data_IF_479347626869
#
_entry.id   IF_479347626869
#
_cell.length_a   1.000
_cell.length_b   1.000
_cell.length_c   1.000
_cell.angle_alpha   90.00
_cell.angle_beta   90.00
_cell.angle_gamma   90.00
#
_symmetry.space_group_name_H-M   'P 1'
#
loop_
_entity.id
_entity.type
_entity.pdbx_description
1 polymer ?
#
# COMPACT_ATOMS: atom_id res chain seq x y z
N UNK A 1 -27.54 -1.73 5.40
CA UNK A 1 -26.59 -1.32 5.77
C UNK A 1 -25.13 -1.28 4.90
N UNK A 2 -24.46 -0.57 4.21
CA UNK A 2 -23.63 -0.90 3.44
C UNK A 2 -22.06 -0.94 4.10
N UNK A 3 -21.73 -2.70 4.55
CA UNK A 3 -20.49 -2.85 5.62
C UNK A 3 -19.29 -2.63 4.24
N UNK A 4 -18.75 -1.38 3.83
CA UNK A 4 -17.80 -0.74 3.16
C UNK A 4 -16.72 -0.97 3.69
N UNK A 5 -15.94 -2.29 3.62
CA UNK A 5 -14.59 -2.10 4.18
C UNK A 5 -13.50 -1.05 2.79
N UNK A 6 -12.78 -0.61 3.49
CA UNK A 6 -11.71 0.05 2.57
C UNK A 6 -10.13 -0.78 2.61
N UNK A 7 -9.44 -1.15 1.45
CA UNK A 7 -8.56 -2.16 1.81
C UNK A 7 -7.42 -0.96 1.02
N UNK A 8 -6.40 -1.14 2.18
CA UNK A 8 -5.08 -0.40 2.02
C UNK A 8 -3.92 -0.66 1.52
N UNK A 9 -3.55 -0.73 0.01
CA UNK A 9 -2.33 -1.27 -0.27
C UNK A 9 -1.26 -0.53 0.35
N UNK A 10 -0.30 -1.34 0.66
CA UNK A 10 1.06 -0.83 1.32
C UNK A 10 2.01 -1.72 0.90
N UNK A 11 2.98 -1.32 1.01
CA UNK A 11 4.74 -2.16 0.84
C UNK A 11 4.70 -3.34 1.69
N UNK A 12 5.88 -4.06 2.12
CA UNK A 12 6.21 -5.25 3.30
C UNK A 12 6.91 -4.53 3.90
N UNK A 13 7.72 -3.50 3.35
CA UNK A 13 9.02 -2.86 4.30
C UNK A 13 8.16 -2.45 5.73
N UNK A 14 9.43 -2.94 6.40
CA UNK A 14 8.26 -2.44 8.12
C UNK A 14 8.16 -1.03 8.52
N UNK A 15 8.66 0.25 7.56
CA UNK A 15 8.33 1.24 7.58
C UNK A 15 6.88 1.82 6.87
N UNK A 16 6.84 1.14 5.87
CA UNK A 16 5.14 1.27 4.65
C UNK A 16 4.45 0.77 5.66
N UNK A 17 4.43 -0.47 6.22
CA UNK A 17 3.53 -1.37 7.09
C UNK A 17 2.96 -0.43 8.09
N UNK A 18 4.26 0.09 9.33
CA UNK A 18 3.80 0.99 10.20
C UNK A 18 3.19 2.38 9.96
N UNK A 19 3.66 2.84 8.90
CA UNK A 19 2.23 4.32 8.06
C UNK A 19 1.12 3.80 7.87
N UNK A 20 0.75 2.22 7.42
CA UNK A 20 -0.36 1.82 6.97
C UNK A 20 -1.23 1.51 7.76
N UNK A 21 -0.92 1.10 9.03
CA UNK A 21 -1.56 0.82 10.59
C UNK A 21 -1.66 1.81 11.18
N UNK A 22 -1.05 2.93 10.90
CA UNK A 22 -1.31 4.37 11.24
C UNK A 22 -2.20 5.24 10.49
N UNK A 23 -2.35 4.77 9.08
CA UNK A 23 -3.42 5.63 9.01
C UNK A 23 -4.87 4.64 8.95
N UNK A 24 -4.87 3.18 9.07
CA UNK A 24 -5.74 2.05 9.34
C UNK A 24 -6.14 2.82 10.92
N UNK A 25 -5.26 3.25 11.77
CA UNK A 25 -5.72 3.47 13.34
C UNK A 25 -6.86 4.71 13.18
N UNK A 26 -6.20 5.54 12.31
CA UNK A 26 -7.01 7.07 12.35
C UNK A 26 -7.95 7.08 11.85
N UNK A 27 -8.53 6.24 10.64
CA UNK A 27 -9.37 5.76 9.88
C UNK A 27 -10.80 5.60 10.44
N UNK A 28 -10.33 4.47 11.31
CA UNK A 28 -11.07 4.05 12.76
C UNK A 28 -11.75 4.42 13.60
N UNK A 29 -10.50 5.19 14.17
CA UNK A 29 -10.92 6.40 15.54
C UNK A 29 -11.83 7.43 14.74
N UNK A 30 -11.84 8.24 13.55
CA UNK A 30 -12.40 8.82 12.72
C UNK A 30 -13.93 8.44 12.28
N UNK A 31 -14.11 7.14 12.19
CA UNK A 31 -15.47 6.55 11.45
C UNK A 31 -15.75 5.44 12.21
N UNK A 32 -16.50 5.79 13.59
CA UNK A 32 -16.79 4.46 14.20
C UNK A 32 -17.68 3.41 13.32
N UNK A 33 -17.29 1.64 13.10
CA UNK A 33 -18.29 1.06 12.34
C UNK A 33 -17.06 0.55 10.96
N UNK A 34 -16.23 1.64 10.44
CA UNK A 34 -15.49 1.47 9.38
C UNK A 34 -14.69 0.35 9.53
N UNK A 35 -14.75 -0.71 8.45
CA UNK A 35 -13.81 -1.60 8.75
C UNK A 35 -12.70 -1.46 7.66
N UNK A 36 -11.20 -1.09 7.89
CA UNK A 36 -10.21 -0.87 6.77
C UNK A 36 -9.38 -2.53 7.18
N UNK A 37 -9.04 -2.89 5.92
CA UNK A 37 -8.20 -4.46 5.61
C UNK A 37 -6.75 -3.52 5.26
N UNK A 38 -6.04 -4.22 5.59
CA UNK A 38 -4.08 -3.95 4.78
C UNK A 38 -3.76 -4.97 3.82
N UNK A 39 -3.71 -4.51 2.24
CA UNK A 39 -3.26 -5.46 1.52
C UNK A 39 -1.80 -5.57 1.42
N UNK A 40 -0.81 -5.98 1.59
CA UNK A 40 0.71 -5.72 1.55
C UNK A 40 1.05 -6.78 0.03
N UNK A 41 2.21 -5.60 -0.64
CA UNK A 41 2.54 -6.47 -1.54
C UNK A 41 3.67 -5.78 -1.71
N UNK A 42 4.86 -6.94 -2.34
CA UNK A 42 5.72 -6.69 -2.98
C UNK A 42 5.94 -6.04 -4.29
N UNK A 43 6.92 -5.24 -4.57
CA UNK A 43 7.37 -4.46 -5.37
C UNK A 43 8.37 -4.53 -6.10
N UNK A 44 8.61 -4.86 -7.40
CA UNK A 44 10.27 -4.87 -8.47
C UNK A 44 11.00 -4.45 -7.06
N UNK A 45 11.01 -3.02 -6.87
CA UNK A 45 12.32 -2.26 -6.09
C UNK A 45 12.24 -3.16 -4.80
N UNK A 46 11.28 -3.80 -3.92
CA UNK A 46 11.51 -4.62 -2.83
C UNK A 46 12.25 -6.22 -3.25
N UNK A 47 12.96 -6.31 -4.62
CA UNK A 47 13.19 -7.75 -5.07
C UNK A 47 14.49 -6.93 -5.13
N UNK A 48 15.10 -6.04 -6.52
CA UNK A 48 16.17 -5.21 -6.63
C UNK A 48 16.95 -4.76 -6.07
N UNK A 49 17.32 -4.98 -4.66
CA UNK A 49 18.08 -4.45 -4.01
C UNK A 49 19.64 -4.43 -4.11
N UNK A 50 19.87 -4.90 -4.68
CA UNK A 50 21.48 -5.34 -5.21
C UNK A 50 22.29 -4.44 -6.27
N UNK A 51 21.47 -3.75 -6.97
CA UNK A 51 21.48 -2.65 -8.02
C UNK A 51 21.59 -2.04 -7.78
N UNK A 52 22.44 -0.42 -7.51
CA UNK A 52 22.19 0.93 -7.60
C UNK A 52 20.87 1.70 -8.24
N UNK A 53 20.02 2.05 -7.61
CA UNK A 53 18.69 2.70 -8.79
C UNK A 53 19.32 3.15 -9.74
N UNK A 54 20.28 4.16 -9.67
CA UNK A 54 21.08 4.23 -10.79
C UNK A 54 20.98 3.72 -12.06
N UNK A 55 21.47 2.07 -12.08
CA UNK A 55 21.01 1.57 -12.93
C UNK A 55 19.91 1.05 -13.37
N UNK A 56 18.77 0.70 -12.69
CA UNK A 56 17.54 0.25 -12.45
C UNK A 56 16.65 1.27 -13.52
N UNK A 57 17.07 2.24 -14.11
CA UNK A 57 16.10 3.08 -14.27
C UNK A 57 15.03 3.46 -14.42
N UNK A 58 14.04 3.27 -13.85
CA UNK A 58 12.60 2.97 -14.01
C UNK A 58 11.28 3.55 -13.33
N UNK A 59 11.15 4.60 -13.77
CA UNK A 59 10.05 5.60 -12.51
C UNK A 59 9.16 4.53 -12.33
N UNK A 60 8.47 4.31 -11.12
CA UNK A 60 7.32 3.62 -10.54
C UNK A 60 7.43 2.25 -9.94
N UNK A 61 9.39 2.11 -10.09
CA UNK A 61 9.89 0.70 -9.31
C UNK A 61 9.45 0.04 -7.85
N UNK A 62 8.66 0.99 -6.93
CA UNK A 62 7.87 0.88 -5.85
C UNK A 62 6.12 1.64 -5.58
N UNK A 63 5.99 1.60 -7.09
CA UNK A 63 4.50 2.19 -7.43
C UNK A 63 3.69 1.33 -7.82
N UNK A 64 4.50 0.92 -9.52
CA UNK A 64 3.45 0.11 -10.14
C UNK A 64 2.28 -0.70 -9.38
N UNK A 65 3.20 -1.97 -8.43
CA UNK A 65 2.03 -3.01 -8.34
C UNK A 65 0.90 -2.17 -7.44
N UNK A 66 1.07 -1.44 -7.08
CA UNK A 66 -0.13 -0.59 -6.00
C UNK A 66 -1.14 0.23 -6.53
N UNK A 67 -1.02 1.02 -7.61
CA UNK A 67 -1.77 1.15 -8.77
C UNK A 67 -2.13 -0.24 -9.82
N UNK A 68 -1.82 -0.89 -9.91
CA UNK A 68 -2.37 -1.95 -10.41
C UNK A 68 -3.61 -2.36 -9.55
N UNK A 69 -3.19 -2.66 -8.33
CA UNK A 69 -3.86 -3.21 -7.06
C UNK A 69 -5.10 -1.73 -7.01
N UNK A 70 -5.06 -0.59 -7.42
CA UNK A 70 -6.19 0.57 -7.50
C UNK A 70 -6.97 0.42 -8.94
N UNK A 71 -6.18 -0.13 -9.47
CA UNK A 71 -7.09 -0.08 -11.07
C UNK A 71 -7.35 -1.52 -11.52
N UNK A 72 -7.27 -2.49 -10.23
CA UNK A 72 -8.00 -3.64 -10.68
C UNK A 72 -9.14 -3.93 -9.54
N UNK A 73 -9.10 -2.76 -8.47
CA UNK A 73 -10.09 -2.82 -7.50
C UNK A 73 -9.58 -3.83 -6.61
N UNK A 74 -9.02 -4.09 -6.05
CA UNK A 74 -8.16 -5.03 -5.37
C UNK A 74 -7.64 -4.21 -4.09
N UNK A 75 -7.52 -3.12 -4.31
CA UNK A 75 -7.62 -1.73 -2.81
C UNK A 75 -7.68 -0.89 -3.61
N UNK A 76 -8.37 -0.17 -2.58
CA UNK A 76 -9.21 0.92 -2.69
C UNK A 76 -8.67 2.48 -2.19
N UNK A 77 -7.51 2.50 -1.59
CA UNK A 77 -6.07 3.29 -1.40
C UNK A 77 -4.41 2.83 -1.56
N UNK A 78 -4.39 3.99 -1.88
CA UNK A 78 -2.53 3.13 -1.60
C UNK A 78 -2.02 3.82 -0.40
N UNK A 79 -1.04 3.51 0.47
CA UNK A 79 -0.10 4.25 1.27
C UNK A 79 1.70 3.85 0.75
N UNK A 80 1.64 4.68 0.36
CA UNK A 80 2.83 5.31 0.18
C UNK A 80 3.88 5.82 0.73
N UNK A 81 5.14 6.03 0.66
CA UNK A 81 6.12 7.02 1.03
C UNK A 81 6.72 7.69 0.22
#
# INVERSE_FOLDING_TARGET
MLDKIIRIATRQSPLALWQAHYVQQRLMDSHPGLRVELVPMVTRGDIILDTPLAKVGGKGLFVKELELALLEGRADIACTR
#
